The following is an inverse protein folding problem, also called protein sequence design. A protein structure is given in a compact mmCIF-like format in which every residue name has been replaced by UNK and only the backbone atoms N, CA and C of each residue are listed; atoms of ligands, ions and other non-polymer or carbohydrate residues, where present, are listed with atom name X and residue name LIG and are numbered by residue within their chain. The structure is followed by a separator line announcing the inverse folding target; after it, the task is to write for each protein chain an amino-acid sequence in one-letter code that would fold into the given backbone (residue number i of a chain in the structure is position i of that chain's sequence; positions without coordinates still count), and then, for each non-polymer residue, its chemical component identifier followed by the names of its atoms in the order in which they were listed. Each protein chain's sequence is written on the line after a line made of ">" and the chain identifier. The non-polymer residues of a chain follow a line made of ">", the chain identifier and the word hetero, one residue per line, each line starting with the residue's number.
data_IF_731648593712
#
_entry.id   IF_731648593712
#
_cell.length_a   1.000
_cell.length_b   1.000
_cell.length_c   1.000
_cell.angle_alpha   90.00
_cell.angle_beta   90.00
_cell.angle_gamma   90.00
#
_symmetry.space_group_name_H-M   'P 1'
#
loop_
_entity.id
_entity.type
_entity.pdbx_description
1 polymer ?
#
# COMPACT_ATOMS: atom_id res chain seq x y z
N UNK A 1 -53.08 -58.81 36.84
CA UNK A 1 -53.21 -58.86 35.85
C UNK A 1 -53.93 -57.39 35.79
N UNK A 2 -52.73 -56.44 35.31
CA UNK A 2 -53.47 -55.31 34.00
C UNK A 2 -51.21 -54.14 34.09
N UNK A 3 -50.82 -53.61 33.04
CA UNK A 3 -50.79 -53.60 32.15
C UNK A 3 -49.37 -53.04 31.36
N UNK A 4 -48.84 -53.07 30.11
CA UNK A 4 -48.08 -52.30 29.50
C UNK A 4 -47.51 -51.14 29.69
N UNK A 5 -46.18 -50.37 29.89
CA UNK A 5 -45.94 -49.29 29.12
C UNK A 5 -44.65 -49.14 28.49
N UNK A 6 -45.26 -48.23 27.11
CA UNK A 6 -44.61 -47.40 27.01
C UNK A 6 -43.14 -47.17 26.02
N UNK A 7 -43.31 -47.49 24.16
CA UNK A 7 -42.46 -47.64 23.62
C UNK A 7 -40.92 -46.32 24.42
N UNK A 8 -39.55 -46.92 24.71
CA UNK A 8 -38.33 -45.89 24.63
C UNK A 8 -38.30 -44.97 23.48
N UNK A 9 -38.58 -44.28 23.71
CA UNK A 9 -38.13 -42.75 22.84
C UNK A 9 -36.82 -42.61 22.65
N UNK A 10 -36.23 -42.19 21.58
CA UNK A 10 -34.56 -42.02 21.35
C UNK A 10 -33.94 -40.84 21.94
N UNK A 11 -33.63 -40.87 22.72
CA UNK A 11 -32.73 -39.92 23.30
C UNK A 11 -32.12 -38.97 22.39
N UNK A 12 -31.99 -38.08 21.78
CA UNK A 12 -31.20 -37.63 20.75
C UNK A 12 -30.71 -37.12 21.22
N UNK A 13 -28.76 -36.86 21.30
CA UNK A 13 -27.90 -35.93 21.61
C UNK A 13 -28.18 -34.42 21.17
N UNK A 14 -27.93 -33.37 21.95
CA UNK A 14 -27.47 -32.05 20.95
C UNK A 14 -26.12 -32.09 20.41
N UNK A 15 -25.98 -31.43 19.64
CA UNK A 15 -25.00 -31.03 18.61
C UNK A 15 -24.35 -29.66 19.15
N UNK A 16 -23.41 -30.15 20.01
CA UNK A 16 -22.58 -28.54 20.81
C UNK A 16 -21.98 -28.29 19.60
N UNK A 17 -22.51 -27.51 19.18
CA UNK A 17 -21.55 -26.48 17.93
C UNK A 17 -20.84 -25.42 19.01
N UNK A 18 -19.61 -25.74 18.92
CA UNK A 18 -18.22 -25.29 19.69
C UNK A 18 -18.49 -23.21 19.19
N UNK A 19 -18.49 -22.64 19.81
CA UNK A 19 -18.55 -21.52 19.59
C UNK A 19 -16.78 -21.16 18.97
N UNK A 20 -16.91 -20.07 18.04
CA UNK A 20 -15.71 -20.04 17.81
C UNK A 20 -14.41 -19.73 18.75
N UNK A 21 -13.55 -20.30 18.75
CA UNK A 21 -12.72 -20.64 19.32
C UNK A 21 -12.00 -18.46 19.69
N UNK A 22 -11.86 -17.79 20.30
CA UNK A 22 -11.43 -16.66 20.24
C UNK A 22 -10.17 -16.93 21.24
N UNK A 23 -9.12 -16.71 21.30
CA UNK A 23 -8.28 -16.98 21.89
C UNK A 23 -7.91 -15.29 22.19
N UNK A 24 -8.45 -14.77 23.37
CA UNK A 24 -7.95 -13.51 24.66
C UNK A 24 -6.90 -13.82 24.99
N UNK A 25 -5.69 -13.36 24.30
CA UNK A 25 -4.29 -13.16 24.74
C UNK A 25 -4.42 -12.51 26.28
N UNK A 26 -4.26 -13.03 27.33
CA UNK A 26 -4.47 -12.80 28.52
C UNK A 26 -2.57 -12.38 28.98
N UNK A 27 -2.17 -11.40 28.57
CA UNK A 27 -1.43 -10.83 29.21
C UNK A 27 -1.81 -10.83 30.54
N UNK A 28 -0.81 -11.10 31.73
CA UNK A 28 -0.82 -11.19 33.08
C UNK A 28 -0.46 -10.01 33.66
N UNK A 29 -0.98 -9.49 34.67
CA UNK A 29 -0.59 -7.83 35.08
C UNK A 29 1.14 -7.55 35.74
N UNK A 30 1.45 -9.02 35.79
CA UNK A 30 2.84 -8.79 36.42
C UNK A 30 4.24 -9.43 35.47
N UNK A 31 3.98 -8.59 34.70
CA UNK A 31 5.25 -8.45 33.06
C UNK A 31 5.87 -7.69 33.68
N UNK A 32 6.92 -7.54 34.62
CA UNK A 32 7.96 -6.86 35.29
C UNK A 32 8.84 -6.36 34.09
N UNK A 33 8.96 -5.27 34.02
CA UNK A 33 9.95 -4.49 33.08
C UNK A 33 11.32 -4.63 33.10
N UNK A 34 12.36 -5.92 34.00
CA UNK A 34 13.91 -5.49 34.47
C UNK A 34 14.33 -6.58 32.76
N UNK A 35 14.83 -5.55 32.05
CA UNK A 35 16.16 -6.19 31.51
C UNK A 35 16.93 -7.35 30.98
N UNK A 36 15.78 -8.14 31.27
CA UNK A 36 16.23 -9.23 30.34
C UNK A 36 16.03 -9.35 28.59
N UNK A 37 17.53 -8.97 28.28
CA UNK A 37 17.75 -9.23 27.05
C UNK A 37 16.97 -10.40 26.45
N UNK A 38 16.11 -10.77 26.03
CA UNK A 38 15.84 -12.07 25.10
C UNK A 38 16.13 -12.03 24.08
N UNK A 39 17.34 -12.92 24.36
CA UNK A 39 18.40 -12.77 22.70
C UNK A 39 17.62 -13.48 21.26
N UNK A 40 17.51 -12.42 20.73
CA UNK A 40 17.07 -12.40 19.42
C UNK A 40 17.56 -13.80 19.20
N UNK A 41 17.04 -14.80 18.69
CA UNK A 41 17.68 -16.32 18.01
C UNK A 41 18.85 -15.61 17.01
N UNK A 42 19.85 -15.81 16.70
CA UNK A 42 20.31 -15.21 15.70
C UNK A 42 20.13 -16.19 14.95
N UNK A 43 20.01 -16.03 13.40
CA UNK A 43 19.73 -16.94 12.45
C UNK A 43 21.05 -17.51 12.41
N UNK A 44 20.91 -18.94 12.74
CA UNK A 44 22.13 -20.71 12.74
C UNK A 44 22.58 -20.10 11.28
N UNK A 45 22.47 -19.22 10.88
CA UNK A 45 23.83 -19.27 9.75
C UNK A 45 24.52 -17.81 9.69
N UNK A 46 25.76 -18.21 10.01
CA UNK A 46 26.56 -17.03 9.87
C UNK A 46 26.26 -16.28 8.91
N UNK A 47 25.85 -14.13 9.54
CA UNK A 47 25.64 -13.49 8.26
C UNK A 47 26.40 -13.35 7.21
N UNK A 48 25.91 -13.66 5.83
CA UNK A 48 27.10 -13.96 4.90
C UNK A 48 26.71 -12.75 4.26
N UNK A 49 27.58 -11.29 4.55
CA UNK A 49 27.56 -10.30 4.39
C UNK A 49 27.25 -10.43 2.36
N UNK A 50 26.19 -9.67 2.20
CA UNK A 50 26.41 -9.65 0.40
C UNK A 50 27.39 -9.39 -0.17
N UNK A 51 28.27 -8.55 0.10
CA UNK A 51 29.81 -8.45 -0.08
C UNK A 51 30.31 -9.76 -0.41
N UNK A 52 30.42 -10.80 0.41
CA UNK A 52 30.65 -12.07 0.66
C UNK A 52 30.18 -13.09 -0.13
N UNK A 53 29.27 -13.02 -1.16
CA UNK A 53 28.53 -13.43 -1.97
C UNK A 53 29.05 -13.10 -3.29
N UNK A 54 29.33 -12.21 -3.62
CA UNK A 54 29.80 -11.25 -4.60
C UNK A 54 31.27 -11.56 -5.06
N UNK A 55 32.27 -11.73 -3.87
CA UNK A 55 33.12 -12.36 -3.95
C UNK A 55 33.17 -13.58 -4.23
N UNK A 56 32.57 -14.62 -3.55
CA UNK A 56 32.50 -16.00 -4.36
C UNK A 56 31.86 -16.22 -5.38
N UNK A 57 30.75 -15.89 -5.76
CA UNK A 57 30.45 -15.88 -7.40
C UNK A 57 31.22 -15.13 -8.32
N UNK A 58 32.52 -14.24 -8.36
CA UNK A 58 33.41 -13.82 -8.86
C UNK A 58 34.46 -14.88 -9.12
N UNK A 59 34.77 -15.58 -7.95
CA UNK A 59 35.78 -16.42 -8.02
C UNK A 59 35.39 -17.78 -8.83
N UNK A 60 34.09 -18.10 -8.78
CA UNK A 60 33.18 -19.05 -9.77
C UNK A 60 33.59 -18.52 -11.42
N UNK A 61 34.54 -18.25 -11.95
CA UNK A 61 34.58 -17.81 -13.25
C UNK A 61 33.65 -18.92 -14.08
N UNK A 62 32.61 -19.16 -14.39
CA UNK A 62 31.78 -19.53 -15.24
C UNK A 62 31.74 -18.28 -16.04
N UNK A 63 32.94 -17.40 -16.70
CA UNK A 63 32.16 -16.50 -17.54
C UNK A 63 31.29 -16.71 -18.06
N UNK A 64 30.21 -15.36 -17.48
CA UNK A 64 29.56 -15.26 -18.30
C UNK A 64 29.95 -14.38 -19.66
N UNK A 65 29.95 -15.21 -20.64
CA UNK A 65 30.23 -14.41 -22.06
C UNK A 65 29.08 -13.80 -22.75
N UNK A 66 29.11 -12.15 -22.54
CA UNK A 66 28.13 -11.33 -23.05
C UNK A 66 28.06 -11.53 -24.50
N UNK A 67 29.05 -11.63 -25.15
CA UNK A 67 28.66 -12.42 -26.71
C UNK A 67 27.74 -13.44 -27.17
N UNK A 68 27.42 -14.57 -25.98
CA UNK A 68 26.70 -15.54 -26.17
C UNK A 68 25.76 -15.65 -25.81
N UNK A 69 25.51 -14.39 -24.78
CA UNK A 69 23.70 -13.84 -24.59
C UNK A 69 23.11 -12.99 -25.69
N UNK A 70 23.87 -12.40 -26.02
CA UNK A 70 23.76 -11.21 -27.37
C UNK A 70 23.47 -11.88 -28.86
N UNK A 71 24.25 -13.16 -28.93
CA UNK A 71 24.00 -14.57 -29.80
C UNK A 71 22.47 -14.70 -29.72
N UNK A 72 22.40 -15.53 -28.41
CA UNK A 72 21.13 -16.43 -28.11
C UNK A 72 19.58 -15.73 -28.33
N UNK A 73 20.22 -13.64 -28.17
CA UNK A 73 18.66 -12.52 -27.55
C UNK A 73 18.66 -12.84 -29.06
N UNK A 74 19.65 -12.54 -29.74
CA UNK A 74 19.63 -12.20 -31.50
C UNK A 74 18.19 -13.77 -32.25
N UNK A 75 18.60 -14.78 -31.81
CA UNK A 75 18.09 -16.19 -31.99
C UNK A 75 16.99 -16.17 -31.64
N UNK A 76 16.72 -15.53 -30.50
CA UNK A 76 15.41 -15.70 -29.86
C UNK A 76 14.10 -14.45 -30.55
N UNK A 77 14.59 -13.23 -30.75
CA UNK A 77 13.86 -12.59 -31.73
C UNK A 77 12.99 -13.53 -32.56
N UNK A 78 12.94 -14.54 -33.26
CA UNK A 78 12.47 -14.97 -34.48
C UNK A 78 11.40 -16.10 -33.77
N UNK A 79 11.72 -16.09 -32.27
CA UNK A 79 10.33 -16.88 -31.84
C UNK A 79 9.02 -16.21 -31.89
N UNK A 80 7.86 -16.46 -32.79
CA UNK A 80 6.63 -15.70 -32.58
C UNK A 80 5.67 -16.44 -31.20
N UNK A 81 5.77 -17.15 -30.59
CA UNK A 81 5.49 -17.86 -29.25
C UNK A 81 6.23 -18.12 -28.23
N UNK A 82 5.81 -18.31 -26.84
CA UNK A 82 6.12 -18.20 -25.81
C UNK A 82 5.98 -20.17 -25.60
N UNK A 83 7.34 -20.71 -25.26
CA UNK A 83 7.46 -22.53 -24.54
C UNK A 83 6.44 -22.94 -24.20
N UNK A 84 6.17 -24.11 -24.56
CA UNK A 84 5.33 -24.86 -23.64
C UNK A 84 5.56 -25.04 -22.33
N UNK A 85 4.67 -24.25 -21.27
CA UNK A 85 4.95 -24.57 -20.05
C UNK A 85 5.83 -23.18 -18.91
N UNK A 86 5.78 -21.77 -20.12
CA UNK A 86 5.88 -20.50 -19.48
C UNK A 86 4.84 -20.48 -18.68
N UNK A 87 5.39 -19.07 -18.00
CA UNK A 87 4.76 -18.89 -16.33
C UNK A 87 3.77 -17.81 -17.36
N UNK A 88 2.54 -17.42 -16.42
CA UNK A 88 2.21 -15.96 -16.96
C UNK A 88 2.46 -14.73 -16.34
N UNK A 89 2.54 -14.23 -17.28
CA UNK A 89 3.38 -12.70 -17.18
C UNK A 89 2.83 -11.67 -15.46
N UNK A 90 1.17 -12.23 -15.72
CA UNK A 90 0.91 -11.38 -14.16
C UNK A 90 1.17 -12.64 -12.58
N UNK A 91 0.59 -13.64 -12.88
CA UNK A 91 0.40 -14.63 -11.47
C UNK A 91 1.89 -15.00 -11.97
N UNK A 92 2.47 -15.42 -12.53
CA UNK A 92 3.90 -15.90 -12.33
C UNK A 92 3.87 -17.70 -12.29
N UNK A 93 2.61 -18.18 -12.74
CA UNK A 93 2.46 -19.55 -12.40
C UNK A 93 2.12 -20.32 -13.52
N UNK A 94 2.95 -21.65 -13.82
CA UNK A 94 2.41 -22.51 -15.28
C UNK A 94 1.62 -22.29 -15.35
N UNK A 95 0.83 -22.81 -16.31
CA UNK A 95 -0.87 -23.00 -16.87
C UNK A 95 -0.82 -23.98 -17.48
N UNK A 96 -1.92 -25.15 -17.92
CA UNK A 96 -1.65 -26.24 -19.04
C UNK A 96 -2.82 -25.65 -20.09
N UNK A 97 -3.32 -24.82 -20.00
CA UNK A 97 -4.08 -23.97 -21.25
C UNK A 97 -3.29 -22.93 -22.10
N UNK A 98 -4.08 -22.70 -23.70
CA UNK A 98 -3.21 -22.02 -24.18
C UNK A 98 -3.26 -20.94 -23.18
N UNK A 99 -2.37 -20.00 -23.71
CA UNK A 99 -1.64 -18.48 -23.12
C UNK A 99 -2.62 -17.71 -24.40
N UNK A 100 -3.55 -16.59 -23.35
CA UNK A 100 -4.14 -15.30 -23.53
C UNK A 100 -2.87 -14.51 -24.15
N UNK A 101 -3.62 -13.57 -25.10
CA UNK A 101 -2.48 -12.27 -25.39
C UNK A 101 -3.11 -10.77 -25.21
N UNK A 102 -2.49 -9.84 -25.26
CA UNK A 102 -3.24 -8.57 -25.20
C UNK A 102 -2.90 -8.31 -26.69
N UNK A 103 -3.96 -7.46 -27.23
CA UNK A 103 -4.14 -6.86 -28.43
C UNK A 103 -3.22 -5.44 -28.02
N UNK A 104 -2.96 -5.70 -29.43
CA UNK A 104 -2.01 -3.58 -29.38
C UNK A 104 -2.24 -2.92 -29.81
N UNK A 105 -2.82 -3.42 -31.35
CA UNK A 105 -3.49 -2.44 -32.47
C UNK A 105 -4.40 -3.48 -33.48
N UNK A 106 -5.12 -3.04 -34.15
CA UNK A 106 -6.02 -3.52 -34.90
C UNK A 106 -6.06 -2.95 -36.10
N UNK A 107 -5.38 -3.68 -37.19
CA UNK A 107 -5.42 -3.76 -38.80
C UNK A 107 -6.42 -4.20 -39.76
N UNK A 108 -7.39 -2.75 -40.22
CA UNK A 108 -8.54 -3.19 -40.39
C UNK A 108 -8.26 -3.61 -42.39
N UNK A 109 -7.35 -3.03 -42.77
CA UNK A 109 -7.07 -4.18 -43.99
C UNK A 109 -6.55 -5.22 -44.20
N UNK A 110 -5.93 -5.76 -43.01
CA UNK A 110 -5.43 -7.16 -43.12
C UNK A 110 -6.33 -7.99 -42.21
N UNK A 111 -7.27 -7.19 -41.17
CA UNK A 111 -8.03 -7.94 -40.62
C UNK A 111 -7.32 -8.36 -39.27
N UNK A 112 -6.31 -8.60 -39.10
CA UNK A 112 -5.36 -9.47 -38.03
C UNK A 112 -5.11 -8.61 -36.95
N UNK A 113 -5.26 -8.87 -35.84
CA UNK A 113 -4.53 -8.24 -34.44
C UNK A 113 -3.13 -8.39 -34.72
N UNK A 114 -2.37 -7.35 -33.84
CA UNK A 114 -0.81 -7.70 -33.39
C UNK A 114 -1.39 -7.73 -31.89
N UNK A 115 -0.46 -8.63 -31.51
CA UNK A 115 -0.86 -9.03 -29.70
C UNK A 115 0.44 -9.42 -29.01
N UNK A 116 0.58 -8.93 -27.56
CA UNK A 116 1.85 -9.57 -26.95
C UNK A 116 1.60 -10.41 -25.66
N UNK A 117 2.23 -10.65 -24.81
CA UNK A 117 2.39 -11.38 -23.32
C UNK A 117 1.85 -12.81 -23.90
N UNK A 118 2.00 -13.03 -22.21
CA UNK A 118 1.47 -14.70 -22.26
C UNK A 118 0.46 -14.22 -20.89
N UNK A 119 -0.46 -14.98 -20.74
CA UNK A 119 -1.58 -14.87 -19.60
C UNK A 119 -2.27 -16.08 -19.50
N UNK A 120 -2.58 -16.47 -18.25
CA UNK A 120 -3.61 -17.32 -17.66
C UNK A 120 -5.05 -17.33 -18.07
N UNK A 121 -5.36 -15.93 -17.87
CA UNK A 121 -6.83 -15.37 -18.50
C UNK A 121 -6.92 -14.04 -18.68
N UNK A 122 -7.88 -13.92 -19.09
CA UNK A 122 -7.90 -12.13 -19.81
C UNK A 122 -7.79 -11.31 -18.89
N UNK A 123 -8.63 -11.93 -17.16
CA UNK A 123 -8.32 -11.02 -15.98
C UNK A 123 -7.24 -10.83 -15.62
N UNK A 124 -6.16 -11.38 -15.84
CA UNK A 124 -5.19 -11.45 -15.51
C UNK A 124 -4.22 -10.86 -16.92
N UNK A 125 -4.22 -10.90 -17.89
CA UNK A 125 -4.28 -9.48 -19.17
C UNK A 125 -4.87 -8.26 -19.04
N UNK A 126 -5.58 -7.95 -18.29
CA UNK A 126 -6.62 -6.86 -17.94
C UNK A 126 -5.88 -5.83 -16.94
N UNK A 127 -5.27 -6.78 -16.02
CA UNK A 127 -4.79 -6.47 -14.97
C UNK A 127 -2.91 -5.87 -14.70
N UNK A 128 -2.40 -6.53 -15.87
CA UNK A 128 -1.13 -6.33 -16.45
C UNK A 128 -1.26 -5.42 -17.55
N UNK A 129 -2.06 -4.90 -18.30
CA UNK A 129 -2.40 -3.42 -18.94
C UNK A 129 -2.28 -2.21 -17.94
N UNK A 130 -3.68 -2.43 -17.06
CA UNK A 130 -3.54 -1.22 -16.16
C UNK A 130 -2.52 -0.72 -15.40
N UNK A 131 -1.32 -1.97 -14.82
CA UNK A 131 -0.40 -1.82 -13.90
C UNK A 131 1.04 -1.31 -14.45
N UNK A 132 0.79 -1.53 -15.89
CA UNK A 132 1.95 -0.64 -16.98
C UNK A 132 2.24 0.57 -16.88
N UNK A 133 3.27 1.10 -16.04
CA UNK A 133 3.11 2.17 -16.45
C UNK A 133 4.09 3.63 -17.32
N UNK A 134 3.86 2.75 -17.77
CA UNK A 134 4.76 3.74 -19.20
C UNK A 134 4.06 3.45 -19.83
N UNK A 135 2.58 2.84 -20.22
CA UNK A 135 1.43 3.33 -21.37
C UNK A 135 0.85 4.81 -21.01
N UNK A 136 0.34 5.36 -21.69
CA UNK A 136 -0.77 6.86 -21.26
C UNK A 136 -2.05 6.03 -21.14
N UNK A 137 -3.06 6.80 -20.55
CA UNK A 137 -4.37 6.58 -20.21
C UNK A 137 -5.38 6.11 -21.43
N UNK A 138 -5.25 6.92 -22.31
CA UNK A 138 -5.22 6.29 -23.85
C UNK A 138 -5.30 4.96 -24.30
N UNK A 139 -3.94 4.92 -24.40
CA UNK A 139 -3.81 3.55 -24.94
C UNK A 139 -3.87 1.98 -23.81
N UNK A 140 -3.99 2.55 -22.72
CA UNK A 140 -4.75 1.74 -21.60
C UNK A 140 -6.40 1.23 -21.85
N UNK A 141 -6.88 2.05 -22.54
CA UNK A 141 -8.79 2.01 -22.31
C UNK A 141 -8.78 1.45 -23.92
N UNK A 142 -7.75 1.36 -25.10
CA UNK A 142 -7.74 1.25 -26.09
C UNK A 142 -7.49 -0.07 -26.12
N UNK A 143 -6.42 -0.70 -25.09
CA UNK A 143 -5.56 -2.19 -25.50
C UNK A 143 -6.95 -3.45 -24.65
N UNK A 144 -7.65 -1.90 -23.46
CA UNK A 144 -8.92 -2.49 -23.03
C UNK A 144 -10.23 -3.09 -23.45
N UNK A 145 -10.02 -2.09 -24.49
CA UNK A 145 -11.66 -2.04 -25.41
C UNK A 145 -11.13 -3.78 -26.19
N UNK A 146 -10.09 -3.55 -27.17
CA UNK A 146 -9.31 -4.76 -27.87
C UNK A 146 -9.95 -5.56 -27.41
N UNK A 147 -9.24 -6.26 -25.90
CA UNK A 147 -9.05 -7.55 -25.43
C UNK A 147 -10.46 -8.22 -25.36
N UNK A 148 -11.44 -7.06 -25.00
CA UNK A 148 -12.93 -6.83 -24.95
C UNK A 148 -13.67 -7.27 -26.18
N UNK A 149 -12.71 -6.97 -26.83
CA UNK A 149 -13.83 -7.54 -28.43
C UNK A 149 -13.27 -8.87 -28.70
N UNK A 150 -11.86 -9.46 -28.82
CA UNK A 150 -10.95 -10.11 -28.87
C UNK A 150 -11.58 -11.21 -28.31
N UNK A 151 -12.09 -11.26 -26.43
CA UNK A 151 -12.33 -12.11 -25.67
C UNK A 151 -14.10 -12.03 -25.68
N UNK A 152 -14.76 -11.71 -26.48
CA UNK A 152 -16.03 -10.89 -25.99
C UNK A 152 -16.99 -12.47 -26.42
N UNK A 153 -16.74 -13.61 -27.35
CA UNK A 153 -16.84 -14.70 -27.35
C UNK A 153 -16.73 -15.93 -25.86
N UNK A 154 -16.26 -15.34 -25.51
CA UNK A 154 -15.81 -16.44 -24.11
C UNK A 154 -16.83 -16.06 -22.95
N UNK A 155 -16.74 -14.43 -23.12
CA UNK A 155 -17.25 -13.82 -22.02
C UNK A 155 -18.64 -13.65 -22.34
N UNK A 156 -19.55 -13.98 -22.55
CA UNK A 156 -20.98 -13.76 -22.86
C UNK A 156 -21.70 -13.13 -21.94
N UNK A 157 -21.88 -13.55 -20.39
CA UNK A 157 -22.74 -12.91 -19.54
C UNK A 157 -22.26 -12.68 -18.58
N UNK A 158 -20.22 -12.39 -18.46
CA UNK A 158 -20.39 -11.42 -17.76
C UNK A 158 -18.78 -10.70 -18.31
N UNK A 159 -18.48 -9.40 -17.27
CA UNK A 159 -17.45 -8.89 -17.98
C UNK A 159 -16.64 -8.76 -17.27
N UNK A 160 -15.37 -8.43 -18.22
CA UNK A 160 -13.76 -9.21 -17.71
C UNK A 160 -13.35 -8.34 -16.52
N UNK A 161 -13.05 -8.39 -15.62
CA UNK A 161 -12.31 -7.52 -14.52
C UNK A 161 -10.99 -7.66 -14.18
N UNK A 162 -10.72 -6.85 -13.93
CA UNK A 162 -8.99 -6.98 -13.38
C UNK A 162 -8.97 -7.38 -12.31
N UNK A 163 -7.88 -9.14 -12.54
CA UNK A 163 -7.64 -9.53 -11.53
C UNK A 163 -6.97 -9.19 -10.28
N UNK A 164 -6.52 -9.53 -9.05
CA UNK A 164 -6.05 -9.21 -7.93
C UNK A 164 -4.68 -9.00 -8.03
N UNK A 165 -3.70 -8.06 -7.68
CA UNK A 165 -2.63 -8.00 -7.42
C UNK A 165 -1.98 -9.39 -7.12
N UNK A 166 -0.60 -9.68 -8.14
CA UNK A 166 0.31 -11.21 -7.32
C UNK A 166 0.61 -11.13 -5.90
N UNK A 167 0.85 -9.95 -5.31
CA UNK A 167 0.93 -9.51 -3.87
C UNK A 167 0.30 -10.52 -3.01
N UNK A 168 -1.30 -10.84 -3.36
CA UNK A 168 -1.90 -12.03 -2.70
C UNK A 168 -1.64 -13.15 -2.53
N UNK A 169 -0.71 -13.74 -3.65
CA UNK A 169 -0.66 -15.28 -3.84
C UNK A 169 0.61 -15.31 -2.59
N UNK A 170 0.95 -16.17 -2.08
CA UNK A 170 1.60 -17.06 -1.08
C UNK A 170 2.80 -17.00 -1.73
N UNK A 171 3.75 -16.80 -2.72
CA UNK A 171 4.95 -17.11 -3.18
C UNK A 171 5.39 -15.33 -3.19
N UNK A 172 4.00 -14.67 -2.77
CA UNK A 172 4.86 -13.21 -2.47
C UNK A 172 4.43 -12.47 -1.33
N UNK A 173 4.01 -13.85 -0.13
CA UNK A 173 4.11 -13.69 1.21
C UNK A 173 2.33 -13.26 1.22
N UNK A 174 1.58 -13.46 0.45
CA UNK A 174 -0.13 -13.28 0.62
C UNK A 174 -0.95 -14.51 0.77
N UNK A 175 -1.61 -14.42 1.35
CA UNK A 175 -2.74 -15.30 1.99
C UNK A 175 -3.28 -16.63 1.07
N UNK A 176 -3.58 -16.20 0.04
CA UNK A 176 -4.13 -17.12 -1.31
C UNK A 176 -3.31 -18.01 -1.99
N UNK A 177 -3.68 -19.33 -2.12
CA UNK A 177 -3.37 -19.88 -3.28
C UNK A 177 -3.58 -20.06 -4.44
N UNK A 178 -2.78 -21.11 -5.35
CA UNK A 178 -2.72 -19.94 -7.25
C UNK A 178 -3.93 -20.64 -7.35
N UNK A 179 -4.84 -21.71 -6.78
CA UNK A 179 -5.91 -22.31 -7.11
C UNK A 179 -7.06 -21.42 -6.53
N UNK A 180 -7.15 -21.25 -5.59
CA UNK A 180 -7.99 -20.18 -4.34
C UNK A 180 -8.00 -18.67 -5.42
N UNK A 181 -6.29 -18.34 -5.83
CA UNK A 181 -7.01 -17.40 -6.74
C UNK A 181 -7.54 -17.44 -8.33
N UNK A 182 -7.38 -18.65 -8.87
CA UNK A 182 -8.14 -18.95 -10.36
C UNK A 182 -9.63 -18.64 -9.68
N UNK A 183 -9.68 -19.56 -8.73
CA UNK A 183 -11.06 -19.64 -7.99
C UNK A 183 -11.97 -18.36 -8.04
N UNK A 184 -11.41 -17.67 -7.35
CA UNK A 184 -11.51 -16.01 -7.27
C UNK A 184 -11.68 -15.08 -8.37
N UNK A 185 -10.98 -15.29 -8.88
CA UNK A 185 -11.36 -14.82 -10.57
C UNK A 185 -12.41 -15.05 -11.19
N UNK A 186 -12.73 -16.75 -11.47
CA UNK A 186 -14.17 -17.16 -11.61
C UNK A 186 -15.40 -17.03 -10.88
N UNK A 187 -15.31 -16.43 -9.71
CA UNK A 187 -16.60 -16.76 -8.67
C UNK A 187 -16.63 -15.24 -8.20
N UNK A 188 -16.09 -14.53 -8.01
CA UNK A 188 -16.26 -12.89 -7.34
C UNK A 188 -16.33 -11.89 -8.36
N UNK A 189 -17.47 -11.52 -7.96
CA UNK A 189 -17.92 -10.43 -8.94
C UNK A 189 -17.79 -8.63 -8.24
N UNK A 190 -16.83 -8.76 -6.81
CA UNK A 190 -16.13 -7.73 -6.29
C UNK A 190 -14.90 -7.59 -6.62
N UNK A 191 -14.34 -6.27 -6.75
CA UNK A 191 -13.01 -6.00 -6.92
C UNK A 191 -12.45 -6.00 -5.66
N UNK A 192 -11.13 -6.91 -5.63
CA UNK A 192 -10.33 -6.82 -4.37
C UNK A 192 -9.21 -5.76 -4.52
N UNK A 193 -9.47 -5.05 -3.38
CA UNK A 193 -8.41 -3.61 -3.30
C UNK A 193 -7.45 -4.00 -1.87
N UNK A 194 -6.31 -4.08 -3.01
CA UNK A 194 -4.84 -4.10 -1.87
C UNK A 194 -4.59 -2.87 -1.07
N UNK A 195 -4.83 -2.69 0.18
CA UNK A 195 -4.40 -1.79 1.29
C UNK A 195 -3.15 -1.74 1.11
N UNK A 196 -2.15 -1.16 0.56
CA UNK A 196 -0.76 -1.30 1.71
C UNK A 196 -0.87 -0.63 3.21
N UNK A 197 -0.92 -1.41 3.87
CA UNK A 197 -0.30 -0.70 5.27
C UNK A 197 0.13 0.33 5.64
N UNK A 198 -0.81 0.86 6.02
CA UNK A 198 -0.65 2.65 6.19
C UNK A 198 1.23 2.51 7.37
N UNK A 199 2.32 3.23 6.92
CA UNK A 199 3.09 3.75 7.42
C UNK A 199 3.17 3.46 8.50
N UNK A 200 3.60 3.23 9.87
CA UNK A 200 3.08 2.75 11.39
C UNK A 200 4.12 3.90 11.50
N UNK A 201 3.07 5.15 12.40
CA UNK A 201 3.89 6.65 12.82
C UNK A 201 3.74 6.14 14.16
N UNK A 202 5.30 6.10 14.84
CA UNK A 202 5.67 5.80 16.38
C UNK A 202 5.29 7.24 17.07
N UNK A 203 4.52 6.77 17.78
CA UNK A 203 3.94 8.18 18.98
C UNK A 203 5.31 8.60 19.67
N UNK A 204 5.34 9.88 19.56
CA UNK A 204 6.44 10.51 20.31
C UNK A 204 6.13 10.25 21.55
N UNK A 205 7.14 9.43 22.45
CA UNK A 205 7.01 9.53 23.92
C UNK A 205 7.24 11.03 24.30
N UNK A 206 6.73 11.54 25.32
CA UNK A 206 6.92 12.64 26.27
C UNK A 206 7.38 12.14 27.36
N UNK A 207 9.07 12.70 27.31
CA UNK A 207 9.70 12.79 28.40
C UNK A 207 8.77 13.19 29.80
N UNK A 208 8.31 12.74 30.93
CA UNK A 208 7.23 13.33 31.56
C UNK A 208 8.87 14.25 33.15
N UNK A 209 10.15 14.04 33.02
CA UNK A 209 11.30 14.40 34.07
C UNK A 209 11.63 15.57 33.00
N UNK A 210 10.66 16.49 32.17
CA UNK A 210 11.28 17.82 32.04
C UNK A 210 10.74 18.52 33.43
N UNK A 211 11.80 18.71 34.36
CA UNK A 211 11.53 19.33 35.34
C UNK A 211 11.08 20.61 35.45
N UNK A 212 9.94 21.03 35.99
CA UNK A 212 8.93 22.00 36.41
C UNK A 212 9.49 23.35 36.15
N UNK A 213 10.60 23.79 35.83
CA UNK A 213 11.84 24.82 35.98
C UNK A 213 11.27 25.93 35.26
N UNK A 214 10.94 25.44 33.97
CA UNK A 214 10.37 26.00 32.81
C UNK A 214 8.75 26.69 32.62
N UNK A 215 8.29 26.90 33.36
CA UNK A 215 7.05 27.78 33.74
C UNK A 215 7.85 28.96 34.62
N UNK A 216 7.93 30.21 33.63
CA UNK A 216 8.11 31.38 33.82
C UNK A 216 6.93 31.88 35.12
N UNK A 217 7.79 31.95 36.00
CA UNK A 217 7.07 33.17 37.49
C UNK A 217 6.25 33.83 36.68
N UNK A 218 5.15 34.23 36.97
CA UNK A 218 4.53 35.53 37.09
C UNK A 218 5.42 36.59 37.28
N UNK A 219 6.50 37.27 37.59
CA UNK A 219 6.78 38.34 38.14
C UNK A 219 5.82 39.73 38.02
N UNK A 220 5.15 39.87 39.34
CA UNK A 220 3.73 40.90 39.24
C UNK A 220 4.82 42.27 38.71
N UNK A 221 5.13 42.82 37.97
CA UNK A 221 5.35 44.34 38.06
C UNK A 221 5.18 45.41 38.54
N UNK A 222 5.93 46.13 39.47
CA UNK A 222 5.35 46.81 40.13
C UNK A 222 5.09 48.38 39.86
N UNK A 223 4.06 48.99 40.13
CA UNK A 223 3.78 50.43 39.69
C UNK A 223 4.43 51.38 39.21
N UNK A 224 6.27 51.08 39.77
CA UNK A 224 6.79 51.97 39.34
C UNK A 224 8.01 51.54 38.32
N UNK A 225 8.02 50.35 38.02
CA UNK A 225 8.74 50.07 37.03
C UNK A 225 7.35 50.10 35.20
N UNK A 226 6.51 50.03 35.47
CA UNK A 226 5.25 50.51 34.74
C UNK A 226 5.29 52.14 34.00
N UNK A 227 5.17 52.67 35.38
CA UNK A 227 6.10 54.27 35.60
C UNK A 227 7.09 54.36 34.73
N UNK A 228 8.13 53.53 34.70
CA UNK A 228 9.68 53.76 34.47
C UNK A 228 9.26 53.60 32.91
N UNK A 229 8.71 52.94 32.64
CA UNK A 229 8.44 51.85 31.37
C UNK A 229 7.57 53.19 30.28
N UNK A 230 6.34 53.85 31.24
CA UNK A 230 5.55 54.38 30.21
C UNK A 230 6.03 55.95 29.99
N UNK A 231 6.81 56.01 30.58
CA UNK A 231 8.12 57.35 30.71
C UNK A 231 9.06 57.42 29.51
N UNK A 232 9.73 56.19 29.07
CA UNK A 232 10.68 56.04 28.80
C UNK A 232 10.51 55.34 27.24
N UNK A 233 9.50 54.61 26.90
CA UNK A 233 9.12 53.13 25.97
C UNK A 233 7.86 54.58 25.08
N UNK A 234 7.41 55.60 25.67
CA UNK A 234 6.12 56.50 24.92
C UNK A 234 7.12 57.47 24.15
N UNK A 235 6.75 57.15 22.85
CA UNK A 235 7.66 57.30 21.18
C UNK A 235 6.87 59.28 21.75
N UNK A 236 7.98 59.96 22.06
CA UNK A 236 8.48 61.68 22.06
C UNK A 236 9.44 61.84 20.83
N UNK A 237 8.15 62.75 20.18
CA UNK A 237 9.18 63.23 18.78
C UNK A 237 10.11 64.38 19.37
N UNK A 238 10.92 64.59 19.08
CA UNK A 238 12.34 65.42 19.74
C UNK A 238 12.05 67.12 18.79
N UNK A 239 10.98 66.81 17.44
CA UNK A 239 10.77 67.83 16.39
C UNK A 239 9.29 69.13 16.72
N UNK A 240 9.48 70.21 16.70
CA UNK A 240 7.55 71.03 16.64
C UNK A 240 7.06 70.77 15.71
N UNK A 241 6.04 70.41 15.88
CA UNK A 241 4.51 70.23 14.55
C UNK A 241 4.82 71.50 13.55
N UNK A 242 5.05 71.55 12.66
CA UNK A 242 4.71 72.46 11.53
C UNK A 242 3.58 72.95 11.56
N UNK A 243 3.25 73.81 11.82
CA UNK A 243 1.64 74.67 12.32
C UNK A 243 1.07 74.87 11.33
N UNK A 244 1.36 74.87 10.12
CA UNK A 244 0.68 75.12 8.83
C UNK A 244 -0.04 74.21 8.03
N UNK A 245 0.06 72.93 8.09
CA UNK A 245 -0.03 71.77 7.56
C UNK A 245 -1.22 71.29 8.41
N UNK A 246 -2.46 70.72 7.97
CA UNK A 246 -3.35 69.81 8.48
C UNK A 246 -3.16 68.49 8.51
N UNK A 247 -2.23 68.18 9.65
CA UNK A 247 -1.89 66.56 9.84
C UNK A 247 -3.32 65.84 10.44
N UNK A 248 -3.17 64.09 9.80
CA UNK A 248 -4.06 63.58 10.80
C UNK A 248 -4.86 64.13 12.19
N UNK A 249 -3.62 64.21 13.06
CA UNK A 249 -4.19 64.59 14.50
C UNK A 249 -5.23 66.19 14.61
N UNK A 250 -5.19 66.70 14.09
CA UNK A 250 -5.99 68.03 13.90
C UNK A 250 -7.20 67.57 13.59
N UNK A 251 -7.50 67.05 12.29
CA UNK A 251 -8.53 66.29 12.22
C UNK A 251 -9.38 64.72 13.28
N UNK A 252 -8.53 64.09 13.65
CA UNK A 252 -8.82 63.15 15.07
C UNK A 252 -9.53 63.90 16.04
N UNK A 253 -9.14 64.80 16.43
CA UNK A 253 -9.23 66.18 17.62
C UNK A 253 -10.58 66.40 17.46
N UNK A 254 -10.70 67.31 15.96
CA UNK A 254 -12.23 67.75 15.64
C UNK A 254 -13.41 66.84 15.43
N UNK A 255 -13.22 65.49 15.79
CA UNK A 255 -14.40 65.09 15.77
C UNK A 255 -14.60 64.31 17.14
N UNK A 256 -14.10 64.37 18.13
CA UNK A 256 -14.53 64.11 19.26
C UNK A 256 -14.82 65.37 20.39
N UNK A 257 -16.34 65.85 19.92
CA UNK A 257 -16.95 66.40 21.42
C UNK A 257 -18.70 66.96 20.02
N UNK A 258 -19.32 66.03 20.88
CA UNK A 258 -20.47 67.03 21.31
C UNK A 258 -20.69 67.26 22.59
N UNK A 259 -21.17 68.16 22.87
CA UNK A 259 -22.16 68.85 24.28
C UNK A 259 -22.27 67.67 25.07
#
# INVERSE_FOLDING_TARGET
>A
MPPARGKKAKKTEPTVELPPVIFFLRIGKDFDFEEERVDIPMPSGGGTEYSDILLKTETQERRFDESVVHDLMSKFSLQTSYPPGAACLWCCHSFPGESFVIPTHYDVYTSMYTAEGNYCSPECALSYIYKESGLTESDKWLRHSLLRTVYRSLYVNRDIQPSPDKRVLRMFGGNLDIQQYREFIQYCTKPLQLAMPPVRLYMPSVNTQSSVRDVKSYVSLSNETVNKASQQLRLKRSKPVHEGIPTLDKCLTAFGSPR
#
